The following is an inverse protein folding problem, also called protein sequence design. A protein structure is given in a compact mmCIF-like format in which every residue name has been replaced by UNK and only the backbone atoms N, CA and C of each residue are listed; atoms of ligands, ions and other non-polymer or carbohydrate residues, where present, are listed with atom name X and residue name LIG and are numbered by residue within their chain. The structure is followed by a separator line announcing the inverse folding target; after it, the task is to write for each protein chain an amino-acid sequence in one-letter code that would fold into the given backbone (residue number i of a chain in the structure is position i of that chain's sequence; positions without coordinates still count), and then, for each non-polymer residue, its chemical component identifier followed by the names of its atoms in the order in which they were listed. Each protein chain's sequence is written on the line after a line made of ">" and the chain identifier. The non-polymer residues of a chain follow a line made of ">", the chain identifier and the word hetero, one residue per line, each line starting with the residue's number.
data_IF_431266206675
#
_entry.id   IF_431266206675
#
_cell.length_a   1.000
_cell.length_b   1.000
_cell.length_c   1.000
_cell.angle_alpha   90.00
_cell.angle_beta   90.00
_cell.angle_gamma   90.00
#
_symmetry.space_group_name_H-M   'P 1'
#
loop_
_entity.id
_entity.type
_entity.pdbx_description
1 polymer ?
#
# COMPACT_ATOMS: atom_id res chain seq x y z
N UNK A 1 5.55 -12.23 9.20
CA UNK A 1 6.31 -10.90 8.95
C UNK A 1 5.42 -10.03 8.14
N UNK A 2 5.48 -8.40 8.37
CA UNK A 2 4.62 -7.56 8.17
C UNK A 2 5.29 -6.72 7.13
N UNK A 3 4.76 -6.05 6.28
CA UNK A 3 5.14 -4.82 5.79
C UNK A 3 4.27 -3.45 5.88
N UNK A 4 5.35 -2.27 6.12
CA UNK A 4 4.43 -1.03 7.03
C UNK A 4 4.21 0.36 5.86
N UNK A 5 2.89 0.51 6.01
CA UNK A 5 2.84 1.76 4.78
C UNK A 5 2.41 2.38 5.61
N UNK A 6 3.21 4.23 5.21
CA UNK A 6 2.98 5.37 6.06
C UNK A 6 1.73 5.63 5.90
N UNK A 7 0.46 5.81 6.69
CA UNK A 7 -0.23 6.79 6.89
C UNK A 7 -0.59 7.91 6.20
N UNK A 8 0.54 8.73 6.23
CA UNK A 8 0.87 9.84 5.18
C UNK A 8 0.87 9.69 3.75
N UNK A 9 1.44 8.12 3.27
CA UNK A 9 1.08 8.09 2.00
C UNK A 9 -0.16 7.35 1.69
N UNK A 10 -0.51 6.62 2.39
CA UNK A 10 -1.75 6.07 2.13
C UNK A 10 -2.83 6.79 2.31
N UNK A 11 -2.88 7.86 2.88
CA UNK A 11 -4.25 8.77 2.99
C UNK A 11 -4.36 9.12 1.62
N UNK A 12 -3.73 9.85 0.89
CA UNK A 12 -3.94 10.71 -0.56
C UNK A 12 -4.35 9.49 -1.33
N UNK A 13 -4.13 8.32 -1.93
CA UNK A 13 -4.37 7.20 -2.14
C UNK A 13 -5.83 6.89 -1.78
N UNK A 14 -5.97 6.91 -0.60
CA UNK A 14 -7.65 6.17 -0.25
C UNK A 14 -8.78 7.56 -0.24
N UNK A 15 -8.74 8.46 -0.26
CA UNK A 15 -8.87 9.99 -0.48
C UNK A 15 -9.41 9.85 -2.02
N UNK A 16 -8.53 9.65 -2.56
CA UNK A 16 -8.60 10.04 -3.95
C UNK A 16 -9.26 9.14 -4.58
N UNK A 17 -9.53 7.50 -4.17
CA UNK A 17 -10.07 6.62 -4.25
C UNK A 17 -11.97 6.44 -3.70
N UNK A 18 -11.98 7.69 -2.66
CA UNK A 18 -13.36 7.73 -1.77
C UNK A 18 -13.95 9.14 -2.75
N UNK A 19 -12.66 9.73 -3.54
CA UNK A 19 -13.66 10.96 -4.05
C UNK A 19 -14.04 10.74 -5.33
N UNK A 20 -13.33 9.10 -5.94
CA UNK A 20 -13.46 9.17 -7.31
C UNK A 20 -14.66 8.10 -6.60
N UNK A 21 -15.29 7.34 -5.83
CA UNK A 21 -15.92 6.59 -5.95
C UNK A 21 -15.86 5.34 -6.26
N UNK A 22 -14.58 4.40 -5.82
CA UNK A 22 -14.09 3.91 -6.68
C UNK A 22 -12.93 2.74 -5.26
N UNK A 23 -12.56 1.43 -5.59
CA UNK A 23 -11.54 0.56 -4.97
C UNK A 23 -10.50 0.73 -4.60
N UNK A 24 -9.87 0.23 -3.61
CA UNK A 24 -8.40 0.60 -4.00
C UNK A 24 -7.83 -0.84 -4.00
N UNK A 25 -6.63 -0.69 -4.66
CA UNK A 25 -5.67 -2.04 -5.18
C UNK A 25 -4.60 -2.29 -4.39
N UNK A 26 -4.17 -3.47 -3.68
CA UNK A 26 -3.37 -3.75 -3.30
C UNK A 26 -2.35 -4.54 -4.65
N UNK A 27 -1.19 -3.79 -4.96
CA UNK A 27 -0.27 -4.20 -5.87
C UNK A 27 0.85 -5.24 -5.72
N UNK A 28 1.51 -6.30 -6.00
CA UNK A 28 2.55 -6.77 -6.36
C UNK A 28 3.16 -6.77 -7.76
N UNK A 29 4.14 -6.02 -7.79
CA UNK A 29 4.67 -6.39 -8.89
C UNK A 29 6.11 -5.71 -8.69
N UNK A 30 6.27 -4.37 -9.51
CA UNK A 30 7.49 -3.91 -9.41
C UNK A 30 7.28 -3.23 -7.76
N UNK A 31 7.77 -3.84 -6.85
CA UNK A 31 7.46 -3.54 -4.87
C UNK A 31 5.98 -3.89 -5.05
N UNK A 32 5.90 -3.48 -4.10
CA UNK A 32 4.19 -3.36 -2.94
C UNK A 32 3.94 -1.98 -2.99
N UNK A 33 2.91 -2.02 -3.02
CA UNK A 33 1.96 -0.41 -3.46
C UNK A 33 0.38 -0.47 -3.32
N UNK A 34 -0.22 0.42 -2.83
CA UNK A 34 -1.46 0.91 -2.57
C UNK A 34 -2.10 2.04 -3.93
N UNK A 35 -3.45 1.66 -4.32
CA UNK A 35 -3.47 2.83 -5.46
C UNK A 35 -5.15 2.70 -5.39
N UNK A 36 -5.17 3.78 -6.13
CA UNK A 36 -6.79 4.24 -6.29
C UNK A 36 -7.22 3.25 -7.69
N UNK A 37 -8.23 2.49 -7.89
CA UNK A 37 -8.25 1.85 -8.54
C UNK A 37 -8.98 3.01 -10.35
N UNK A 38 -9.87 4.20 -9.77
CA UNK A 38 -10.01 4.93 -10.54
C UNK A 38 -9.19 6.28 -10.75
N UNK A 39 -7.40 6.23 -10.48
CA UNK A 39 -6.84 7.32 -9.69
C UNK A 39 -6.49 8.01 -10.93
N UNK A 40 -5.94 9.22 -10.51
CA UNK A 40 -5.70 10.22 -12.00
C UNK A 40 -4.41 9.46 -12.65
N UNK A 41 -4.27 9.52 -13.36
CA UNK A 41 -2.97 9.18 -14.37
C UNK A 41 -1.94 10.02 -14.95
N UNK A 42 -1.22 10.03 -15.15
CA UNK A 42 -0.39 11.04 -15.03
C UNK A 42 0.31 10.59 -16.92
N UNK A 43 0.46 11.94 -17.35
CA UNK A 43 1.06 11.71 -18.88
C UNK A 43 1.90 10.54 -19.31
N UNK A 44 2.52 10.13 -18.40
CA UNK A 44 3.20 8.86 -18.56
C UNK A 44 2.71 7.52 -18.57
N UNK A 45 1.71 7.65 -18.04
CA UNK A 45 0.54 6.76 -17.98
C UNK A 45 0.46 6.02 -16.39
N UNK A 46 1.80 6.15 -15.38
CA UNK A 46 1.64 5.93 -14.03
C UNK A 46 0.68 6.55 -13.12
N UNK A 47 -0.07 5.57 -11.88
CA UNK A 47 -1.06 6.61 -11.38
C UNK A 47 -0.24 7.42 -10.64
N UNK A 48 -1.02 8.38 -10.11
CA UNK A 48 -0.47 10.00 -9.55
C UNK A 48 -0.04 9.56 -8.37
N UNK A 49 -1.02 9.21 -7.67
CA UNK A 49 -1.17 8.77 -6.29
C UNK A 49 -0.52 7.14 -5.91
N UNK A 50 0.01 6.98 -5.13
CA UNK A 50 0.97 5.43 -4.86
C UNK A 50 1.56 5.40 -3.89
N UNK A 51 0.90 4.68 -2.73
CA UNK A 51 1.45 4.51 -1.65
C UNK A 51 2.45 3.13 -1.21
N UNK A 52 4.16 3.39 -1.56
CA UNK A 52 4.47 1.94 -1.33
C UNK A 52 4.26 1.34 -0.08
N UNK A 53 4.89 0.49 0.19
CA UNK A 53 5.46 -0.03 1.77
C UNK A 53 6.85 0.19 1.64
N UNK A 54 6.87 -0.12 3.24
CA UNK A 54 8.68 0.26 3.56
C UNK A 54 9.47 -0.92 3.14
N UNK A 55 10.43 -0.10 2.33
CA UNK A 55 11.44 -1.41 1.66
C UNK A 55 11.08 -2.33 0.62
N UNK A 56 10.06 -1.30 0.20
CA UNK A 56 9.32 -2.45 -1.17
C UNK A 56 8.86 -1.16 -2.28
N UNK A 57 10.18 0.30 -2.37
CA UNK A 57 9.68 0.99 -3.42
C UNK A 57 10.99 1.10 -4.10
N UNK A 58 10.86 0.68 -5.24
CA UNK A 58 12.19 0.51 -6.45
C UNK A 58 12.63 1.71 -6.53
N UNK A 59 11.97 2.73 -6.44
CA UNK A 59 12.14 3.83 -6.99
C UNK A 59 13.61 4.34 -5.78
N UNK A 60 13.41 3.95 -4.57
CA UNK A 60 14.37 4.28 -3.35
C UNK A 60 15.32 3.16 -2.88
N UNK A 61 14.45 2.17 -2.76
CA UNK A 61 15.46 0.76 -2.10
C UNK A 61 16.08 0.09 -3.44
N UNK A 62 17.17 -0.40 -3.37
CA UNK A 62 18.01 -1.31 -4.12
C UNK A 62 17.12 -2.32 -4.18
N UNK A 63 17.30 -2.78 -5.99
CA UNK A 63 16.70 -4.24 -6.63
C UNK A 63 16.37 -4.86 -5.42
N UNK A 64 17.29 -5.70 -5.15
CA UNK A 64 17.62 -6.80 -4.36
C UNK A 64 17.34 -6.86 -3.16
N UNK A 65 17.02 -5.93 -2.41
CA UNK A 65 16.58 -5.61 -0.84
C UNK A 65 14.94 -5.57 -1.10
N UNK A 66 14.43 -4.88 -1.97
CA UNK A 66 12.87 -4.79 -2.26
C UNK A 66 12.40 -6.06 -2.89
N UNK A 67 13.18 -6.30 -4.00
CA UNK A 67 12.57 -8.13 -4.11
C UNK A 67 12.91 -8.83 -3.66
N UNK A 68 13.85 -9.27 -2.77
CA UNK A 68 13.58 -10.02 -1.57
C UNK A 68 12.63 -9.74 -0.81
N UNK A 69 12.15 -8.68 0.08
CA UNK A 69 11.39 -8.63 0.69
C UNK A 69 9.75 -8.95 0.46
N UNK A 70 9.54 -8.20 -0.53
CA UNK A 70 8.21 -8.14 -1.74
C UNK A 70 8.18 -9.92 -1.63
N UNK A 71 9.37 -10.54 -1.79
CA UNK A 71 9.07 -12.27 -2.30
C UNK A 71 9.19 -13.27 -0.79
N UNK A 72 9.96 -12.51 0.08
CA UNK A 72 9.76 -13.01 1.27
C UNK A 72 8.36 -12.92 2.07
N UNK A 73 7.61 -11.78 1.96
CA UNK A 73 6.33 -11.60 2.61
C UNK A 73 5.05 -11.71 2.12
N UNK A 74 5.06 -12.25 0.41
CA UNK A 74 4.29 -12.15 -0.28
C UNK A 74 4.21 -13.14 -1.62
N UNK A 75 5.28 -13.63 -1.69
CA UNK A 75 5.96 -14.57 -2.66
C UNK A 75 5.97 -14.18 -3.93
N UNK A 76 6.58 -15.22 -4.85
CA UNK A 76 7.23 -14.53 -6.35
C UNK A 76 5.87 -14.00 -7.03
N UNK A 77 5.12 -14.32 -6.41
CA UNK A 77 4.13 -14.33 -7.96
C UNK A 77 3.26 -12.81 -8.04
N UNK A 78 2.84 -11.93 -8.76
CA UNK A 78 2.49 -11.15 -9.27
C UNK A 78 0.81 -10.76 -8.86
N UNK A 79 0.14 -9.80 -7.89
CA UNK A 79 -1.43 -10.02 -7.31
C UNK A 79 -1.66 -8.69 -7.71
N UNK A 80 -2.79 -8.59 -7.52
CA UNK A 80 -3.70 -7.25 -6.92
C UNK A 80 -5.35 -7.52 -6.44
N UNK A 81 -5.06 -6.92 -5.45
CA UNK A 81 -6.63 -7.20 -4.05
C UNK A 81 -7.13 -6.28 -3.90
N UNK A 82 -8.42 -6.44 -4.26
CA UNK A 82 -9.56 -5.05 -4.37
C UNK A 82 -9.83 -5.13 -3.02
N UNK A 83 -9.53 -3.82 -2.51
CA UNK A 83 -10.71 -3.27 -1.12
C UNK A 83 -11.84 -2.18 -1.25
N UNK A 84 -12.03 -2.04 -0.34
CA UNK A 84 -12.94 -0.80 0.26
C UNK A 84 -12.41 0.50 0.62
N UNK A 85 -12.24 1.37 0.27
CA UNK A 85 -11.30 2.23 1.30
C UNK A 85 -12.39 3.06 2.48
N UNK A 86 -13.67 3.11 2.11
CA UNK A 86 -14.70 3.17 3.33
C UNK A 86 -14.96 2.25 4.55
N UNK A 87 -14.27 0.98 4.19
CA UNK A 87 -14.90 -0.35 5.22
C UNK A 87 -13.24 -0.82 5.70
N UNK A 88 -13.51 -0.93 7.22
CA UNK A 88 -12.41 -2.10 7.95
C UNK A 88 -11.61 -0.61 7.96
N UNK A 89 -10.26 -0.84 7.74
CA UNK A 89 -8.61 -0.63 8.67
C UNK A 89 -8.65 0.58 7.88
N UNK A 90 -9.36 0.50 6.52
CA UNK A 90 -8.91 2.13 5.66
C UNK A 90 -9.65 3.26 6.20
N UNK A 91 -10.70 3.16 6.52
CA UNK A 91 -11.79 4.17 7.84
C UNK A 91 -11.02 4.42 8.67
N UNK A 92 -10.55 3.86 9.16
CA UNK A 92 -9.59 4.02 10.62
C UNK A 92 -8.82 4.70 9.91
N UNK A 93 -7.66 4.50 9.11
CA UNK A 93 -6.29 5.19 8.88
C UNK A 93 -6.85 6.55 8.24
N UNK A 94 -8.15 6.59 7.30
CA UNK A 94 -8.43 8.09 6.95
C UNK A 94 -8.70 8.91 7.96
N UNK A 95 -9.17 8.72 9.34
CA UNK A 95 -9.98 9.33 10.28
C UNK A 95 -8.55 9.58 11.65
N UNK A 96 -7.46 8.63 11.07
CA UNK A 96 -6.65 8.50 12.15
C UNK A 96 -5.06 8.99 11.52
N UNK A 97 -4.14 9.01 12.00
CA UNK A 97 -2.56 9.08 11.77
C UNK A 97 -2.08 7.83 11.39
N UNK A 98 -2.91 6.87 12.06
CA UNK A 98 -2.37 5.07 11.98
C UNK A 98 -1.71 4.79 10.92
N UNK A 99 -0.52 4.07 10.92
CA UNK A 99 0.33 3.39 10.11
C UNK A 99 -0.61 2.05 9.70
N UNK A 100 -0.29 1.44 8.55
CA UNK A 100 -0.72 0.17 7.98
C UNK A 100 0.03 -0.49 7.90
N UNK A 101 0.35 -1.89 9.02
CA UNK A 101 1.12 -3.21 8.41
C UNK A 101 -0.28 -4.27 7.83
N UNK A 102 0.35 -4.82 6.71
CA UNK A 102 -0.28 -5.16 5.77
C UNK A 102 1.01 -7.11 6.05
N UNK A 103 0.22 -8.41 5.88
CA UNK A 103 0.91 -9.33 5.74
C UNK A 103 0.35 -10.52 5.28
N UNK A 104 0.77 -11.10 4.32
CA UNK A 104 0.40 -12.30 3.64
C UNK A 104 0.34 -13.73 4.01
N UNK A 105 -0.25 -14.46 4.65
CA UNK A 105 -0.42 -15.69 4.62
C UNK A 105 -0.27 -16.36 2.95
N UNK A 106 -0.03 -17.93 3.10
CA UNK A 106 -0.27 -18.27 2.04
C UNK A 106 -1.62 -18.78 1.34
N UNK A 107 -3.03 -18.31 1.93
CA UNK A 107 -4.11 -18.53 1.89
C UNK A 107 -4.66 -16.41 2.03
N UNK A 108 -4.26 -15.89 3.03
CA UNK A 108 -5.18 -14.65 3.28
C UNK A 108 -4.02 -13.46 3.73
N UNK A 109 -4.61 -12.78 3.34
CA UNK A 109 -3.85 -10.85 3.70
C UNK A 109 -4.74 -10.66 4.78
N UNK A 110 -3.70 -9.84 5.93
CA UNK A 110 -4.44 -9.30 6.82
C UNK A 110 -3.82 -8.25 7.15
N UNK A 111 -4.35 -7.15 7.25
CA UNK A 111 -4.47 -5.77 7.49
C UNK A 111 -4.67 -4.96 8.55
N UNK A 112 -3.34 -4.33 9.05
CA UNK A 112 -3.78 -4.03 10.71
C UNK A 112 -3.39 -2.55 11.14
N UNK A 113 -4.43 -1.32 11.23
CA UNK A 113 -3.81 -0.23 11.94
C UNK A 113 -2.83 -0.29 12.67
N UNK A 114 -1.92 0.35 13.09
CA UNK A 114 -1.10 0.28 13.91
C UNK A 114 -0.52 1.87 14.60
N UNK A 115 0.09 2.34 15.33
CA UNK A 115 -0.21 3.81 15.90
C UNK A 115 1.36 4.24 14.51
N UNK A 116 1.58 5.32 14.29
CA UNK A 116 2.63 5.58 13.54
C UNK A 116 3.82 5.95 14.04
N UNK A 117 4.91 5.47 12.65
CA UNK A 117 6.43 5.05 13.58
C UNK A 117 6.74 6.32 13.43
N UNK A 118 7.07 7.02 14.59
CA UNK A 118 7.80 8.19 14.55
C UNK A 118 9.01 8.13 13.79
N UNK A 119 9.06 8.89 12.67
CA UNK A 119 10.31 8.67 11.73
C UNK A 119 11.58 9.71 13.09
N UNK A 120 12.11 8.73 13.37
CA UNK A 120 13.41 9.15 14.16
C UNK A 120 14.22 10.14 13.39
N UNK A 121 14.37 10.87 14.73
CA UNK A 121 15.37 12.36 14.30
C UNK A 121 16.54 11.64 13.46
#
# INVERSE_FOLDING_TARGET
>A
MTVRFKGTELRPVLAEAVANQCRVILVKDQGVYFLAECGERRPDGRQKTIAYAAGCNPDVDAFDDWWELACAEFGGDDFGEFFDPQEGVFARILLSEDDLDVSATATHLSLQAVPPTPSGN
#
